data_IF_997267636475
#
_entry.id   IF_997267636475
#
_cell.length_a   1.000
_cell.length_b   1.000
_cell.length_c   1.000
_cell.angle_alpha   90.00
_cell.angle_beta   90.00
_cell.angle_gamma   90.00
#
_symmetry.space_group_name_H-M   'P 1'
#
loop_
_entity.id
_entity.type
_entity.pdbx_description
1 polymer ?
#
# COMPACT_ATOMS: atom_id res chain seq x y z
N UNK A 1 27.85 18.23 -1.70
CA UNK A 1 27.03 17.25 -2.44
C UNK A 1 26.12 17.80 -3.04
N UNK A 2 26.89 18.20 -4.58
CA UNK A 2 26.14 19.06 -5.72
C UNK A 2 25.70 18.53 -6.59
N UNK A 3 24.04 18.56 -6.84
CA UNK A 3 23.43 18.28 -7.94
C UNK A 3 23.73 19.36 -9.08
N UNK A 4 24.79 19.08 -9.82
CA UNK A 4 24.79 19.86 -11.14
C UNK A 4 23.92 19.09 -12.16
N UNK A 5 22.34 19.87 -12.60
CA UNK A 5 21.48 19.81 -13.60
C UNK A 5 22.13 20.66 -14.23
N UNK A 6 23.21 20.53 -15.93
CA UNK A 6 23.09 21.79 -16.98
C UNK A 6 21.81 21.44 -17.83
N UNK A 7 20.81 22.99 -17.15
CA UNK A 7 20.01 22.51 -17.89
C UNK A 7 19.73 23.94 -19.48
N UNK A 8 19.50 23.38 -20.64
CA UNK A 8 19.41 23.63 -21.20
C UNK A 8 17.61 23.73 -21.47
N UNK A 9 17.01 24.91 -21.38
CA UNK A 9 15.71 25.36 -21.52
C UNK A 9 14.84 24.32 -22.03
N UNK A 10 13.88 24.04 -20.96
CA UNK A 10 13.04 23.26 -20.63
C UNK A 10 12.09 23.71 -20.47
N UNK A 11 11.19 24.43 -21.55
CA UNK A 11 9.77 24.89 -21.52
C UNK A 11 8.80 23.78 -20.55
N UNK A 12 8.47 23.64 -19.45
CA UNK A 12 8.26 22.95 -18.69
C UNK A 12 6.98 23.59 -18.37
N UNK A 13 5.80 23.16 -19.65
CA UNK A 13 3.98 23.09 -19.23
C UNK A 13 3.78 22.25 -18.89
N UNK A 14 3.08 22.69 -17.30
CA UNK A 14 2.76 21.83 -16.71
C UNK A 14 1.34 21.62 -17.19
N UNK A 15 1.20 20.72 -17.81
CA UNK A 15 -0.23 20.02 -18.09
C UNK A 15 -0.63 19.08 -17.05
N UNK A 16 -1.97 18.89 -16.54
CA UNK A 16 -1.80 18.23 -15.47
C UNK A 16 -2.26 16.55 -16.06
N UNK A 17 -0.54 15.61 -16.24
CA UNK A 17 -0.42 14.61 -16.38
C UNK A 17 -0.66 14.16 -15.18
N UNK A 18 -1.30 13.16 -14.83
CA UNK A 18 -1.96 12.25 -13.73
C UNK A 18 -0.56 11.39 -14.02
N UNK A 19 0.58 11.80 -12.91
CA UNK A 19 1.13 10.61 -13.28
C UNK A 19 0.98 9.17 -13.26
N UNK A 20 1.49 8.17 -14.26
CA UNK A 20 1.03 6.99 -14.28
C UNK A 20 1.64 6.25 -12.86
N UNK A 21 0.22 5.49 -11.98
CA UNK A 21 0.69 5.08 -11.03
C UNK A 21 1.79 4.09 -11.21
N UNK A 22 2.62 3.59 -10.28
CA UNK A 22 4.11 2.99 -10.47
C UNK A 22 3.57 1.20 -10.09
N UNK A 23 2.59 0.76 -10.70
CA UNK A 23 2.04 -0.19 -9.92
C UNK A 23 2.13 -1.65 -10.64
N UNK A 24 2.73 -2.60 -10.55
CA UNK A 24 3.10 -3.87 -11.33
C UNK A 24 2.48 -4.28 -12.92
N UNK A 25 1.20 -3.60 -12.63
CA UNK A 25 0.73 -4.06 -14.19
C UNK A 25 1.22 -2.79 -15.10
N UNK A 26 1.72 -1.67 -14.77
CA UNK A 26 2.14 -0.43 -15.63
C UNK A 26 3.90 -0.29 -15.25
N UNK A 27 4.18 -0.55 -14.56
CA UNK A 27 6.08 -0.44 -14.50
C UNK A 27 6.63 -1.45 -14.72
N UNK A 28 7.24 -1.89 -15.26
CA UNK A 28 8.20 -3.35 -15.87
C UNK A 28 9.64 -3.34 -14.67
N UNK A 29 9.72 -2.28 -13.91
CA UNK A 29 10.45 -2.72 -12.60
C UNK A 29 9.92 -3.50 -11.74
N UNK A 30 8.71 -3.88 -11.77
CA UNK A 30 7.98 -5.08 -10.57
C UNK A 30 8.53 -6.48 -11.33
N UNK A 31 8.34 -7.17 -10.36
CA UNK A 31 8.59 -8.80 -10.40
C UNK A 31 6.82 -8.58 -11.21
N UNK A 32 6.60 -9.53 -12.71
CA UNK A 32 5.20 -9.53 -12.93
C UNK A 32 4.06 -11.08 -11.98
N UNK A 33 5.01 -11.61 -11.53
CA UNK A 33 4.07 -12.48 -10.48
C UNK A 33 4.67 -11.69 -8.70
N UNK A 34 3.36 -11.70 -7.78
CA UNK A 34 3.72 -11.46 -6.53
C UNK A 34 4.56 -12.34 -5.95
N UNK A 35 5.40 -12.61 -4.96
CA UNK A 35 5.79 -13.75 -4.07
C UNK A 35 4.73 -13.90 -3.22
N UNK A 36 3.95 -13.13 -3.09
CA UNK A 36 2.63 -13.40 -1.96
C UNK A 36 1.28 -12.90 -2.32
N UNK A 37 0.28 -13.97 -2.95
CA UNK A 37 -1.00 -14.16 -3.51
C UNK A 37 -2.09 -14.49 -2.90
N UNK A 38 -2.91 -14.33 -2.06
CA UNK A 38 -4.11 -15.38 -1.74
C UNK A 38 -5.06 -14.67 -2.89
N UNK A 39 -6.05 -15.45 -3.51
CA UNK A 39 -6.94 -15.17 -4.09
C UNK A 39 -8.44 -15.98 -3.57
N UNK A 40 -7.99 -16.28 -2.35
CA UNK A 40 -9.13 -16.61 -1.51
C UNK A 40 -10.22 -17.93 -2.01
N UNK A 41 -9.97 -19.06 -2.64
CA UNK A 41 -10.40 -19.93 -3.04
C UNK A 41 -10.79 -20.49 -2.18
N UNK A 42 -10.09 -21.15 -0.47
CA UNK A 42 -10.37 -21.44 0.20
C UNK A 42 -9.74 -20.26 1.69
N UNK A 43 -10.09 -20.80 3.02
CA UNK A 43 -9.51 -20.21 3.65
C UNK A 43 -8.17 -21.25 3.99
N UNK A 44 -7.04 -20.10 3.52
CA UNK A 44 -5.94 -20.97 4.20
C UNK A 44 -5.18 -20.64 5.94
N UNK A 45 -5.68 -21.49 6.63
CA UNK A 45 -4.98 -21.22 7.98
C UNK A 45 -3.55 -21.31 8.25
N UNK A 46 -2.87 -22.05 7.07
CA UNK A 46 -1.11 -21.91 7.02
C UNK A 46 -0.81 -20.69 7.22
N UNK A 47 -1.26 -19.72 6.12
CA UNK A 47 -0.92 -17.96 6.03
C UNK A 47 -1.73 -17.13 6.75
N UNK A 48 -2.74 -17.46 7.00
CA UNK A 48 -3.61 -16.80 8.08
C UNK A 48 -4.15 -16.91 9.57
N UNK A 49 -4.35 -16.24 10.32
CA UNK A 49 -5.07 -16.71 11.15
C UNK A 49 -6.25 -15.53 11.60
N UNK A 50 -7.60 -15.78 12.33
CA UNK A 50 -8.83 -15.08 11.70
C UNK A 50 -8.78 -14.03 12.82
N UNK A 51 -8.26 -13.72 13.42
CA UNK A 51 -7.38 -12.68 14.94
C UNK A 51 -6.41 -11.64 14.73
N UNK A 52 -6.29 -11.07 15.68
CA UNK A 52 -5.63 -9.86 15.40
C UNK A 52 -3.98 -10.34 15.69
N UNK A 53 -3.87 -11.59 16.32
CA UNK A 53 -2.43 -12.15 16.89
C UNK A 53 -2.42 -11.92 18.48
N UNK A 54 -2.67 -11.13 18.76
CA UNK A 54 -2.99 -9.96 20.22
C UNK A 54 -4.00 -10.40 21.17
N UNK A 55 -4.98 -10.94 20.13
CA UNK A 55 -6.48 -11.50 20.71
C UNK A 55 -7.79 -11.20 19.43
N UNK A 56 -8.46 -11.40 20.02
CA UNK A 56 -10.10 -11.23 19.35
C UNK A 56 -10.77 -9.57 19.58
N UNK A 57 -10.00 -8.75 20.19
CA UNK A 57 -10.63 -7.17 20.59
C UNK A 57 -9.58 -6.43 20.27
N UNK A 58 -10.15 -5.30 20.05
CA UNK A 58 -9.02 -4.04 19.69
C UNK A 58 -9.77 -2.68 20.13
N UNK A 59 -8.87 -2.18 21.34
CA UNK A 59 -9.60 -0.96 21.94
C UNK A 59 -10.16 0.02 20.50
N UNK A 60 -10.95 0.66 21.15
CA UNK A 60 -12.07 2.08 20.40
C UNK A 60 -12.77 0.80 19.06
N UNK A 61 -13.14 -0.28 19.02
CA UNK A 61 -13.77 -1.14 18.39
C UNK A 61 -15.11 -1.26 19.12
N UNK A 62 -16.45 -1.33 18.56
CA UNK A 62 -17.68 -1.42 19.10
C UNK A 62 -18.12 -3.44 18.39
N UNK A 63 -16.67 -3.50 18.15
CA UNK A 63 -16.88 -5.40 17.35
C UNK A 63 -16.42 -6.24 18.04
N UNK A 64 -16.52 -7.55 18.94
CA UNK A 64 -15.26 -8.48 18.73
C UNK A 64 -14.88 -9.45 17.85
N UNK A 65 -14.13 -9.80 17.59
CA UNK A 65 -13.60 -10.64 16.27
C UNK A 65 -13.87 -12.00 16.39
N UNK A 66 -14.45 -12.94 15.69
CA UNK A 66 -15.00 -14.38 15.74
C UNK A 66 -14.39 -14.94 14.21
N UNK A 67 -14.25 -16.27 14.57
CA UNK A 67 -13.69 -16.84 13.64
C UNK A 67 -15.29 -17.16 12.41
N UNK A 68 -16.30 -17.18 13.44
CA UNK A 68 -17.34 -17.70 12.39
C UNK A 68 -18.05 -16.07 11.61
N UNK A 69 -17.11 -15.39 11.60
CA UNK A 69 -17.15 -14.50 10.69
C UNK A 69 -15.99 -13.97 9.74
N UNK A 70 -15.69 -15.04 9.46
CA UNK A 70 -14.59 -14.97 8.38
C UNK A 70 -14.83 -15.92 7.52
N UNK A 71 -14.94 -16.47 6.16
CA UNK A 71 -14.77 -17.31 5.71
C UNK A 71 -14.98 -16.70 4.03
N UNK A 72 -13.86 -17.97 3.37
CA UNK A 72 -12.84 -18.02 2.15
C UNK A 72 -13.78 -19.17 1.27
N UNK A 73 -14.31 -18.68 0.09
CA UNK A 73 -14.82 -19.55 -1.02
C UNK A 73 -14.67 -18.98 -2.32
N UNK A 74 -14.69 -19.92 -3.27
CA UNK A 74 -15.39 -19.51 -4.36
C UNK A 74 -14.60 -18.15 -4.91
N UNK A 75 -12.93 -18.22 -4.31
CA UNK A 75 -12.10 -16.77 -5.47
C UNK A 75 -12.73 -15.33 -4.28
N UNK A 76 -13.31 -15.77 -2.98
CA UNK A 76 -13.46 -14.60 -2.47
C UNK A 76 -12.90 -14.70 -1.01
N UNK A 77 -12.48 -13.82 -0.10
CA UNK A 77 -12.63 -13.27 0.91
C UNK A 77 -13.95 -12.91 1.65
N UNK A 78 -14.85 -13.16 2.32
CA UNK A 78 -16.20 -12.82 3.24
C UNK A 78 -15.79 -12.53 4.85
N UNK A 79 -15.52 -11.01 4.66
CA UNK A 79 -16.66 -10.82 6.41
C UNK A 79 -17.68 -10.59 6.15
N UNK A 80 -18.42 -10.89 7.53
CA UNK A 80 -19.85 -10.54 7.93
C UNK A 80 -20.11 -9.84 9.43
N UNK A 81 -21.00 -8.47 9.03
CA UNK A 81 -20.87 -8.07 10.62
C UNK A 81 -22.38 -8.39 11.21
N UNK A 82 -22.60 -8.31 12.19
CA UNK A 82 -23.92 -8.83 13.00
C UNK A 82 -24.08 -7.89 14.19
N UNK A 83 -25.55 -7.85 15.28
CA UNK A 83 -25.87 -7.45 16.39
C UNK A 83 -25.22 -8.45 16.88
N UNK A 84 -24.50 -8.24 17.89
CA UNK A 84 -24.15 -9.15 19.45
C UNK A 84 -23.75 -8.65 20.57
N UNK A 85 -23.65 -9.42 21.69
CA UNK A 85 -23.66 -8.91 22.87
C UNK A 85 -22.37 -9.80 23.68
N UNK A 86 -21.22 -9.14 24.34
CA UNK A 86 -20.45 -9.92 24.71
C UNK A 86 -20.08 -9.82 26.14
N UNK A 87 -20.20 -10.42 27.14
CA UNK A 87 -21.00 -10.70 28.54
C UNK A 87 -19.10 -9.98 28.85
N UNK A 88 -18.21 -10.18 28.10
CA UNK A 88 -16.63 -9.70 28.99
C UNK A 88 -16.90 -8.65 28.70
N UNK A 89 -17.03 -8.32 27.61
CA UNK A 89 -16.92 -6.67 26.82
C UNK A 89 -18.20 -6.27 27.03
N UNK A 90 -18.74 -5.38 27.92
CA UNK A 90 -20.43 -4.62 27.85
C UNK A 90 -20.44 -3.18 26.77
N UNK A 91 -19.34 -3.29 25.94
CA UNK A 91 -19.45 -1.94 25.16
C UNK A 91 -19.21 -2.84 23.81
N UNK A 92 -19.19 -3.93 23.61
CA UNK A 92 -19.48 -4.63 22.21
C UNK A 92 -20.56 -4.74 22.16
N UNK A 93 -21.10 -4.15 21.08
CA UNK A 93 -22.73 -4.24 20.17
C UNK A 93 -22.75 -5.06 19.09
N UNK A 94 -21.44 -5.32 18.59
CA UNK A 94 -21.26 -6.28 17.51
C UNK A 94 -20.62 -7.37 17.52
N UNK A 95 -19.86 -8.24 16.21
CA UNK A 95 -19.48 -9.04 15.96
C UNK A 95 -18.90 -9.19 14.20
N UNK A 96 -17.67 -9.27 14.42
CA UNK A 96 -17.18 -9.08 12.45
C UNK A 96 -16.14 -10.14 12.60
N UNK A 97 -15.42 -9.97 11.63
CA UNK A 97 -14.05 -10.68 11.21
C UNK A 97 -12.80 -9.80 10.56
N UNK A 98 -11.93 -10.72 11.20
CA UNK A 98 -9.91 -10.53 10.69
C UNK A 98 -9.81 -11.17 10.23
N UNK A 99 -8.65 -10.89 9.33
CA UNK A 99 -7.93 -11.94 9.10
C UNK A 99 -6.14 -11.13 9.43
N UNK A 100 -4.77 -11.70 10.50
CA UNK A 100 -3.97 -11.53 9.63
C UNK A 100 -2.97 -12.48 9.65
N UNK A 101 -1.64 -11.67 8.82
CA UNK A 101 -0.35 -12.55 8.34
C UNK A 101 -0.22 -13.53 9.29
N UNK A 102 0.33 -14.63 8.87
CA UNK A 102 1.12 -15.53 9.41
C UNK A 102 2.82 -15.01 9.86
N UNK A 103 2.78 -14.91 8.08
CA UNK A 103 4.31 -13.72 7.75
C UNK A 103 4.13 -12.29 8.01
N UNK A 104 5.21 -12.03 8.06
CA UNK A 104 5.43 -10.12 7.75
C UNK A 104 6.08 -10.20 6.54
N UNK A 105 5.99 -8.82 6.39
CA UNK A 105 6.38 -8.10 5.16
C UNK A 105 7.33 -6.96 5.57
N UNK A 106 8.25 -6.58 4.68
CA UNK A 106 8.78 -5.26 4.41
C UNK A 106 9.65 -5.02 3.09
N UNK A 107 8.77 -3.64 2.84
CA UNK A 107 8.73 -2.93 1.43
C UNK A 107 8.09 -3.97 0.25
N UNK A 108 8.29 -3.01 -0.63
CA UNK A 108 6.91 -4.00 -2.07
C UNK A 108 6.15 -3.16 -2.68
N UNK A 109 5.13 -3.31 -3.49
CA UNK A 109 3.88 -2.80 -3.60
C UNK A 109 2.79 -4.19 -2.99
N UNK A 110 2.33 -3.43 -2.22
CA UNK A 110 0.62 -4.28 -1.86
C UNK A 110 -0.76 -4.17 -2.15
N UNK A 111 -1.25 -5.00 -2.81
CA UNK A 111 -2.68 -4.62 -3.48
C UNK A 111 -3.67 -5.57 -2.99
N UNK A 112 -5.06 -4.86 -2.75
CA UNK A 112 -5.82 -5.70 -1.99
C UNK A 112 -7.58 -5.34 -3.02
N UNK A 113 -7.62 -6.00 -3.85
CA UNK A 113 -8.92 -5.69 -4.39
C UNK A 113 -10.31 -6.27 -3.33
N UNK A 114 -11.08 -5.15 -3.21
CA UNK A 114 -12.21 -5.07 -1.97
C UNK A 114 -13.72 -4.41 -2.65
N UNK A 115 -14.56 -4.90 -1.83
CA UNK A 115 -15.72 -4.74 -2.33
C UNK A 115 -16.07 -4.49 -1.13
N UNK A 116 -17.29 -2.99 -0.82
CA UNK A 116 -17.66 -2.56 0.71
C UNK A 116 -19.63 -2.52 0.25
N UNK A 117 -19.76 -4.09 0.62
CA UNK A 117 -21.27 -4.04 0.53
C UNK A 117 -22.23 -3.74 2.06
N UNK A 118 -20.96 -2.62 2.64
CA UNK A 118 -22.37 -2.47 3.90
C UNK A 118 -22.59 -1.12 4.01
N UNK A 119 -23.71 -0.22 4.46
CA UNK A 119 -23.65 1.15 4.64
C UNK A 119 -24.11 1.59 6.22
N UNK A 120 -23.70 2.94 6.37
CA UNK A 120 -23.53 2.94 7.55
C UNK A 120 -21.73 3.65 8.10
N UNK A 121 -21.93 4.80 9.10
CA UNK A 121 -20.78 5.48 9.54
C UNK A 121 -20.28 4.63 10.53
N UNK A 122 -20.68 3.34 11.14
CA UNK A 122 -20.24 2.77 11.92
C UNK A 122 -18.75 1.66 11.46
N UNK A 123 -19.05 1.49 9.64
CA UNK A 123 -18.20 0.74 9.64
C UNK A 123 -16.98 1.11 9.58
N UNK A 124 -15.92 0.46 9.87
CA UNK A 124 -14.39 0.64 9.42
C UNK A 124 -13.81 -0.76 8.83
N UNK A 125 -13.69 -1.13 7.37
CA UNK A 125 -13.06 -1.91 6.53
C UNK A 125 -11.50 -1.53 6.63
N UNK A 126 -10.83 -2.08 7.31
CA UNK A 126 -9.59 -1.94 7.01
C UNK A 126 -8.58 -3.14 6.26
N UNK A 127 -7.47 -2.04 5.43
CA UNK A 127 -6.17 -2.88 5.08
C UNK A 127 -5.29 -2.31 5.47
N UNK A 128 -4.37 -3.07 6.53
CA UNK A 128 -3.36 -2.04 7.53
C UNK A 128 -2.05 -3.14 7.74
N UNK A 129 -0.96 -2.54 8.04
CA UNK A 129 -0.31 -3.74 8.62
C UNK A 129 0.71 -2.99 10.18
N UNK A 130 0.82 -4.00 11.10
CA UNK A 130 1.48 -3.38 12.03
C UNK A 130 2.57 -4.46 13.06
N UNK A 131 2.78 -3.96 14.05
CA UNK A 131 3.98 -5.41 14.93
C UNK A 131 3.84 -4.63 16.48
N UNK A 132 3.67 -5.57 17.01
CA UNK A 132 3.55 -5.01 18.93
C UNK A 132 5.06 -6.27 19.18
N UNK A 133 5.83 -6.87 18.51
CA UNK A 133 6.46 -7.20 19.18
C UNK A 133 7.82 -7.10 18.39
N UNK A 134 7.82 -6.18 17.60
CA UNK A 134 9.37 -6.08 16.62
C UNK A 134 9.00 -4.27 15.91
N UNK A 135 9.00 -3.68 16.90
CA UNK A 135 8.85 -1.98 17.02
C UNK A 135 10.63 -1.58 17.44
N UNK A 136 10.98 -0.43 16.46
CA UNK A 136 12.02 0.23 16.50
C UNK A 136 12.67 0.44 18.19
N UNK A 137 11.36 0.56 18.85
CA UNK A 137 11.79 0.83 20.28
C UNK A 137 11.58 -0.06 21.63
N UNK A 138 12.88 -0.67 21.72
CA UNK A 138 12.93 -1.75 22.80
C UNK A 138 12.42 -1.32 23.81
N UNK A 139 11.11 -2.33 24.76
CA UNK A 139 10.05 -2.09 25.96
C UNK A 139 9.35 -1.60 25.66
N UNK A 140 8.71 -1.16 24.33
CA UNK A 140 7.39 -0.10 24.14
C UNK A 140 6.78 -0.92 22.92
N UNK A 141 7.11 -1.95 22.56
CA UNK A 141 6.41 -2.72 21.41
C UNK A 141 5.18 -3.44 21.91
N UNK A 142 5.15 -3.48 23.67
CA UNK A 142 3.87 -4.50 24.29
C UNK A 142 3.15 -4.24 24.53
N UNK A 143 1.79 -3.88 23.91
CA UNK A 143 0.61 -3.14 24.05
C UNK A 143 0.50 -1.94 23.36
N UNK A 144 1.22 -1.22 22.06
CA UNK A 144 0.83 -0.20 22.05
C UNK A 144 0.25 0.06 20.43
N UNK A 145 -0.37 1.38 19.78
CA UNK A 145 -0.79 1.33 18.51
C UNK A 145 0.90 1.93 17.78
N UNK A 146 2.31 1.52 17.72
CA UNK A 146 3.19 1.77 17.16
C UNK A 146 3.77 0.70 16.10
N UNK A 147 3.90 1.31 15.40
CA UNK A 147 4.41 0.87 14.16
C UNK A 147 3.22 0.27 13.41
N UNK A 148 2.71 0.85 13.00
CA UNK A 148 1.40 0.56 12.26
C UNK A 148 1.13 1.88 11.00
N UNK A 149 0.78 1.18 9.95
CA UNK A 149 0.44 1.38 8.36
C UNK A 149 -1.09 1.40 8.27
N UNK A 150 -1.99 2.64 8.22
CA UNK A 150 -3.17 2.00 7.71
C UNK A 150 -3.21 2.65 6.17
N UNK A 151 -3.07 1.35 5.57
CA UNK A 151 -3.28 1.49 3.95
C UNK A 151 -4.53 2.28 3.39
N UNK A 152 -5.83 1.43 4.25
CA UNK A 152 -6.74 2.47 4.05
C UNK A 152 -8.05 2.05 5.29
N UNK A 153 -8.61 2.75 5.44
CA UNK A 153 -9.71 2.71 6.14
C UNK A 153 -10.76 3.34 5.58
N UNK A 154 -11.71 3.04 6.01
CA UNK A 154 -13.25 3.82 4.96
C UNK A 154 -14.11 4.39 5.94
N UNK A 155 -14.21 5.93 6.10
CA UNK A 155 -15.16 6.13 7.05
C UNK A 155 -16.35 6.69 6.31
N UNK A 156 -16.94 7.20 7.26
CA UNK A 156 -18.32 8.75 6.81
C UNK A 156 -19.21 8.28 5.83
N UNK A 157 -19.91 7.24 5.59
CA UNK A 157 -20.94 6.62 4.41
C UNK A 157 -20.24 6.04 3.28
N UNK A 158 -18.44 5.60 3.40
CA UNK A 158 -17.90 5.36 2.17
C UNK A 158 -17.45 6.34 0.99
N UNK A 159 -17.15 8.15 1.67
CA UNK A 159 -16.81 9.14 0.81
C UNK A 159 -15.38 9.08 1.36
N UNK A 160 -15.06 8.85 2.65
CA UNK A 160 -13.75 9.27 3.44
C UNK A 160 -13.02 7.72 3.40
N UNK A 161 -11.92 8.13 2.20
CA UNK A 161 -10.91 7.46 2.52
C UNK A 161 -9.75 7.40 3.28
N UNK A 162 -9.48 7.60 4.21
CA UNK A 162 -8.14 7.78 4.98
C UNK A 162 -7.12 6.61 5.09
N UNK A 163 -5.68 7.09 4.95
CA UNK A 163 -4.99 6.54 5.50
C UNK A 163 -4.03 7.11 6.61
N UNK A 164 -3.35 6.68 7.56
CA UNK A 164 -3.34 6.83 8.89
C UNK A 164 -1.97 6.07 9.04
N UNK A 165 -0.60 6.76 10.14
CA UNK A 165 0.23 6.02 10.66
C UNK A 165 0.56 6.19 11.94
N UNK A 166 0.80 5.22 12.27
CA UNK A 166 1.33 5.80 14.00
C UNK A 166 2.65 4.73 14.11
N UNK A 167 3.28 5.84 14.00
CA UNK A 167 4.85 5.13 14.43
C UNK A 167 5.92 5.83 15.65
N UNK A 168 7.04 5.17 15.67
CA UNK A 168 7.89 5.97 16.69
C UNK A 168 9.06 6.26 15.62
N UNK A 169 10.01 7.43 16.06
CA UNK A 169 11.30 7.89 15.52
C UNK A 169 12.10 7.28 16.47
N UNK A 170 13.32 7.33 16.12
CA UNK A 170 14.81 7.21 16.57
C UNK A 170 14.64 7.22 17.60
N UNK A 171 14.23 8.47 18.19
CA UNK A 171 13.49 8.41 19.90
C UNK A 171 12.93 8.10 20.37
N UNK A 172 12.29 7.38 19.84
CA UNK A 172 10.91 6.81 20.54
C UNK A 172 9.81 8.14 20.37
N UNK A 173 9.68 8.65 20.44
CA UNK A 173 8.66 9.67 20.55
C UNK A 173 7.53 9.33 19.18
N UNK A 174 6.28 9.26 19.14
CA UNK A 174 5.13 8.64 18.94
C UNK A 174 5.03 10.10 17.93
N UNK A 175 4.98 9.39 16.31
CA UNK A 175 4.32 10.56 15.09
C UNK A 175 3.78 10.16 14.45
N UNK A 176 2.16 10.38 14.72
CA UNK A 176 1.05 10.59 13.65
C UNK A 176 1.23 11.67 12.67
N UNK A 177 0.48 10.39 11.68
CA UNK A 177 0.55 10.80 10.30
C UNK A 177 -1.28 11.26 9.49
N UNK A 178 -1.99 11.37 10.06
CA UNK A 178 -3.33 11.20 9.36
C UNK A 178 -4.13 12.29 8.15
N UNK A 179 -4.30 11.55 7.03
CA UNK A 179 -4.61 12.42 6.09
C UNK A 179 -6.52 11.58 5.44
N UNK A 180 -7.31 12.61 5.53
CA UNK A 180 -8.22 12.87 4.86
C UNK A 180 -8.37 12.31 3.51
N UNK A 181 -8.26 11.81 2.63
CA UNK A 181 -8.95 11.89 1.28
C UNK A 181 -10.06 11.43 1.04
N UNK A 182 -10.63 12.38 -0.09
CA UNK A 182 -12.46 12.47 -0.15
C UNK A 182 -12.45 11.59 -1.57
N UNK A 183 -12.73 10.49 -1.55
CA UNK A 183 -13.21 10.09 -3.16
C UNK A 183 -14.28 10.79 -3.90
N UNK A 184 -14.05 11.06 -5.12
CA UNK A 184 -14.60 11.75 -5.74
C UNK A 184 -16.04 11.03 -6.11
N UNK A 185 -16.12 9.46 -5.94
CA UNK A 185 -17.25 8.76 -6.42
C UNK A 185 -16.91 7.78 -4.95
N UNK A 186 -18.65 6.99 -4.73
CA UNK A 186 -19.09 6.41 -3.21
C UNK A 186 -17.49 5.33 -3.33
N UNK A 187 -17.09 4.59 -2.59
CA UNK A 187 -15.76 3.32 -2.50
C UNK A 187 -17.28 2.35 -1.99
N UNK A 188 -17.63 2.71 -1.89
CA UNK A 188 -19.37 1.50 -1.67
C UNK A 188 -19.99 0.76 -2.84
N UNK A 189 -20.47 -0.68 -2.78
CA UNK A 189 -20.77 -1.16 -3.47
C UNK A 189 -19.78 -1.52 -4.82
N UNK A 190 -18.97 -1.39 -5.40
CA UNK A 190 -17.96 -1.59 -5.94
C UNK A 190 -16.97 -2.58 -5.73
N UNK A 191 -16.31 -3.16 -6.13
CA UNK A 191 -14.39 -3.59 -6.15
C UNK A 191 -14.18 -2.35 -6.64
N UNK A 192 -13.33 -2.10 -5.59
CA UNK A 192 -11.59 -0.57 -5.83
C UNK A 192 -10.43 -2.05 -5.37
N UNK A 193 -9.47 -1.19 -5.93
CA UNK A 193 -7.95 -1.86 -5.82
C UNK A 193 -7.69 -0.72 -5.06
N UNK A 194 -6.84 -1.01 -3.67
CA UNK A 194 -6.22 -0.25 -2.91
C UNK A 194 -4.77 -0.66 -2.52
N UNK A 195 -4.06 0.49 -3.48
CA UNK A 195 -2.56 -0.28 -3.46
C UNK A 195 -1.43 0.67 -2.47
N UNK A 196 -0.25 0.46 -2.20
CA UNK A 196 0.87 1.14 -1.70
C UNK A 196 1.87 0.77 -2.04
N UNK A 197 2.51 1.51 -2.46
CA UNK A 197 3.96 1.30 -2.87
C UNK A 197 5.26 1.68 -1.43
N UNK A 198 5.65 0.64 -0.68
CA UNK A 198 6.48 1.11 0.69
C UNK A 198 7.73 0.72 -0.12
N UNK A 199 8.42 1.57 0.32
CA UNK A 199 9.46 1.35 -0.14
C UNK A 199 10.64 2.42 1.08
N UNK A 200 11.86 2.19 1.52
CA UNK A 200 13.18 2.44 2.91
C UNK A 200 12.17 4.35 2.73
N UNK A 201 12.26 4.89 1.80
CA UNK A 201 12.35 6.43 1.94
C UNK A 201 10.88 6.57 1.82
N UNK A 202 9.91 6.24 1.11
CA UNK A 202 8.61 6.54 0.94
C UNK A 202 7.46 5.66 1.09
N UNK A 203 6.51 5.85 1.42
CA UNK A 203 5.17 5.60 0.84
C UNK A 203 4.17 5.70 0.10
N UNK A 204 3.62 5.40 -1.05
CA UNK A 204 3.27 5.80 -1.78
C UNK A 204 1.51 4.94 -2.27
N UNK A 205 0.56 6.01 -1.60
CA UNK A 205 -0.83 5.57 -1.72
C UNK A 205 -1.45 5.83 -3.24
N UNK A 206 -2.05 4.38 -3.57
CA UNK A 206 -2.81 4.31 -4.69
C UNK A 206 -5.08 3.46 -4.18
N UNK A 207 -5.56 4.33 -5.40
CA UNK A 207 -6.86 4.30 -5.16
C UNK A 207 -7.01 3.57 -6.64
N UNK A 208 -7.65 2.68 -7.51
CA UNK A 208 -7.70 2.51 -8.59
C UNK A 208 -7.11 2.38 -9.45
N UNK A 209 -5.51 2.37 -9.12
CA UNK A 209 -4.26 2.56 -9.90
C UNK A 209 -3.94 3.81 -10.11
N UNK A 210 -4.48 4.91 -9.10
CA UNK A 210 -3.95 6.23 -9.32
C UNK A 210 -3.65 6.45 -7.69
N UNK A 211 -2.52 7.71 -8.25
CA UNK A 211 -1.75 7.98 -6.51
C UNK A 211 -2.45 8.91 -5.59
N UNK A 212 -2.53 8.84 -4.81
CA UNK A 212 -3.76 10.02 -3.91
C UNK A 212 -2.59 10.84 -2.66
N UNK A 213 -1.74 9.84 -2.78
CA UNK A 213 -1.18 10.64 -1.13
C UNK A 213 0.30 9.74 -1.99
N UNK A 214 1.25 10.52 -0.93
CA UNK A 214 2.91 10.03 -1.09
C UNK A 214 3.65 10.64 0.64
N UNK A 215 4.19 10.01 1.73
CA UNK A 215 4.51 9.92 2.52
C UNK A 215 6.25 9.59 2.65
N UNK A 216 6.84 10.09 3.35
CA UNK A 216 8.38 9.98 3.02
C UNK A 216 9.16 9.65 4.69
N UNK A 217 10.56 9.77 4.91
CA UNK A 217 11.00 9.57 5.71
C UNK A 217 10.87 10.92 7.15
N UNK A 218 10.59 10.44 8.15
CA UNK A 218 10.81 9.58 9.25
C UNK A 218 9.59 8.95 9.15
N UNK A 219 8.56 9.22 8.34
CA UNK A 219 6.98 8.54 8.87
C UNK A 219 7.24 6.78 7.89
N UNK A 220 8.01 6.88 7.49
CA UNK A 220 8.50 5.02 6.73
C UNK A 220 8.79 4.08 7.84
N UNK A 221 7.90 3.20 8.22
CA UNK A 221 8.61 2.20 8.92
C UNK A 221 9.63 1.32 8.01
N UNK A 222 10.92 0.65 9.20
CA UNK A 222 11.97 0.50 8.43
C UNK A 222 12.26 -1.28 8.90
N UNK A 223 11.27 -1.91 9.51
CA UNK A 223 11.33 -2.93 9.88
C UNK A 223 9.98 -3.87 9.39
N UNK A 224 9.91 -5.30 9.55
CA UNK A 224 8.74 -5.85 9.12
C UNK A 224 7.47 -6.12 9.90
N UNK A 225 6.42 -6.01 9.22
CA UNK A 225 4.99 -5.58 9.76
C UNK A 225 4.08 -7.12 9.61
N UNK A 226 3.15 -7.15 10.06
CA UNK A 226 2.46 -8.21 10.17
C UNK A 226 1.02 -7.22 8.82
N UNK A 227 0.92 -8.10 8.12
CA UNK A 227 -0.68 -7.66 7.09
C UNK A 227 -2.15 -8.11 7.61
N UNK A 228 -2.81 -6.96 7.88
CA UNK A 228 -4.41 -7.61 8.36
C UNK A 228 -5.49 -6.57 7.19
N UNK A 229 -6.55 -7.34 7.41
CA UNK A 229 -7.85 -7.09 6.54
C UNK A 229 -9.04 -7.29 7.65
N UNK A 230 -9.68 -6.51 7.71
CA UNK A 230 -10.51 -6.37 8.97
C UNK A 230 -12.12 -5.92 8.33
N UNK A 231 -13.39 -6.13 8.76
CA UNK A 231 -14.56 -5.52 8.94
C UNK A 231 -14.84 -4.78 10.04
N UNK A 232 -13.90 -3.78 10.53
CA UNK A 232 -14.19 -2.97 12.03
C UNK A 232 -15.65 -2.11 12.06
N UNK A 233 -15.64 -1.63 13.49
CA UNK A 233 -17.00 -0.65 13.42
C UNK A 233 -16.67 -0.70 14.65
N UNK A 234 -16.68 1.01 15.00
CA UNK A 234 -16.36 2.39 15.46
C UNK A 234 -17.71 2.35 16.52
N UNK A 235 -16.54 3.17 17.52
CA UNK A 235 -17.68 3.59 18.77
C UNK A 235 -17.65 4.81 18.72
N UNK A 236 -19.12 5.43 19.13
CA UNK A 236 -19.67 7.05 19.00
C UNK A 236 -20.17 7.34 17.57
N UNK A 237 -20.51 5.82 17.08
CA UNK A 237 -20.96 6.12 15.35
C UNK A 237 -22.44 5.85 15.56
N UNK A 238 -23.69 6.18 14.90
CA UNK A 238 -24.71 5.22 15.50
C UNK A 238 -25.39 4.70 13.82
N UNK A 239 -24.91 5.01 12.98
CA UNK A 239 -25.65 4.10 11.36
C UNK A 239 -25.04 2.75 11.37
N UNK A 240 -25.82 1.95 11.41
CA UNK A 240 -25.44 0.78 10.42
C UNK A 240 -26.98 0.12 9.83
N UNK A 241 -26.45 -0.54 8.81
CA UNK A 241 -27.51 -1.35 8.37
C UNK A 241 -26.84 -3.10 8.65
N UNK A 242 -27.43 -3.96 9.32
CA UNK A 242 -26.71 -5.06 9.90
C UNK A 242 -28.35 -6.25 8.65
N UNK A 243 -27.72 -7.57 8.27
CA UNK A 243 -26.30 -7.68 8.08
C UNK A 243 -25.20 -6.43 7.18
N UNK A 244 -24.34 -6.54 7.60
CA UNK A 244 -22.51 -6.02 6.94
C UNK A 244 -22.11 -7.21 6.31
N UNK A 245 -21.33 -6.76 5.04
CA UNK A 245 -20.82 -7.61 3.90
C UNK A 245 -19.42 -6.78 3.69
N UNK A 246 -18.23 -7.32 3.98
CA UNK A 246 -16.96 -7.03 2.91
C UNK A 246 -16.34 -8.26 2.14
N UNK A 247 -16.47 -8.33 0.63
CA UNK A 247 -15.98 -8.73 0.36
C UNK A 247 -14.51 -8.72 -0.67
N UNK A 248 -13.51 -9.32 -0.53
CA UNK A 248 -12.35 -9.14 -0.92
C UNK A 248 -11.77 -10.68 -2.17
N UNK A 249 -11.54 -10.08 -3.83
CA UNK A 249 -10.93 -10.88 -4.29
C UNK A 249 -9.76 -11.44 -3.77
N UNK A 250 -8.88 -10.83 -3.58
CA UNK A 250 -7.74 -11.36 -3.58
C UNK A 250 -6.41 -9.98 -2.72
N UNK A 251 -5.66 -10.66 -2.28
CA UNK A 251 -4.27 -9.73 -1.38
C UNK A 251 -2.78 -10.23 -2.61
N UNK A 252 -2.00 -9.03 -2.83
CA UNK A 252 -1.01 -9.66 -3.79
C UNK A 252 0.07 -8.20 -2.53
N UNK A 253 1.35 -8.93 -3.03
CA UNK A 253 2.43 -8.18 -2.72
C UNK A 253 3.57 -9.02 -3.55
N UNK A 254 4.18 -7.69 -4.07
CA UNK A 254 4.70 -7.80 -5.27
C UNK A 254 6.77 -7.17 -5.06
N UNK A 255 7.69 -7.78 -5.16
CA UNK A 255 8.78 -6.95 -4.97
C UNK A 255 9.42 -6.74 -6.15
N UNK A 256 10.36 -5.63 -6.09
CA UNK A 256 11.30 -4.43 -7.20
C UNK A 256 12.16 -5.98 -7.52
N UNK A 257 12.44 -5.97 -9.04
CA UNK A 257 13.47 -6.35 -9.75
C UNK A 257 14.74 -5.71 -9.22
N UNK A 258 15.77 -6.70 -8.17
CA UNK A 258 16.84 -5.95 -7.58
C UNK A 258 18.20 -6.38 -8.71
N UNK A 259 18.86 -5.58 -9.08
CA UNK A 259 20.14 -5.75 -9.37
C UNK A 259 21.42 -4.26 -8.69
N UNK A 260 21.65 -4.71 -7.62
CA UNK A 260 22.10 -3.31 -7.03
C UNK A 260 23.50 -3.89 -6.82
N UNK A 261 24.14 -4.80 -7.63
CA UNK A 261 25.80 -4.59 -7.52
C UNK A 261 26.20 -4.52 -8.87
N UNK A 262 25.17 -3.92 -10.22
CA UNK A 262 25.44 -3.71 -11.30
C UNK A 262 25.56 -1.76 -11.93
N UNK A 263 26.18 -1.89 -12.42
CA UNK A 263 26.28 -0.25 -12.69
C UNK A 263 25.74 -0.79 -14.32
N UNK A 264 24.74 0.63 -14.91
CA UNK A 264 24.52 -0.38 -16.80
C UNK A 264 24.82 1.52 -17.42
N UNK A 265 24.80 1.07 -18.44
CA UNK A 265 25.48 2.18 -19.63
C UNK A 265 24.20 1.74 -20.50
N UNK A 266 23.51 2.76 -20.51
CA UNK A 266 22.55 2.69 -21.82
C UNK A 266 22.81 3.51 -22.78
N UNK A 267 22.97 3.06 -23.71
CA UNK A 267 23.62 3.60 -25.38
C UNK A 267 22.52 4.30 -26.20
N UNK A 268 20.90 3.48 -25.61
CA UNK A 268 19.63 3.74 -26.86
C UNK A 268 18.58 3.72 -25.71
N UNK A 269 18.13 4.77 -25.23
CA UNK A 269 16.72 4.35 -24.20
C UNK A 269 15.54 4.53 -25.43
N UNK A 270 15.62 3.78 -26.47
CA UNK A 270 14.11 3.63 -26.77
C UNK A 270 13.56 2.90 -26.34
N UNK A 271 12.14 3.56 -25.55
CA UNK A 271 11.29 2.62 -25.21
C UNK A 271 10.21 1.35 -25.27
N UNK A 272 10.73 1.27 -26.59
CA UNK A 272 9.99 -0.53 -26.88
C UNK A 272 11.47 -1.46 -27.41
N UNK A 273 12.76 -1.35 -26.79
CA UNK A 273 13.72 -2.16 -26.69
C UNK A 273 14.85 -2.74 -25.81
N UNK A 274 14.62 -1.22 -24.82
CA UNK A 274 15.09 -1.70 -23.32
C UNK A 274 14.24 -2.69 -22.68
N UNK A 275 14.87 -3.56 -21.78
CA UNK A 275 14.25 -4.42 -21.35
C UNK A 275 14.63 -4.80 -20.16
N UNK A 276 15.80 -4.12 -19.97
CA UNK A 276 16.56 -4.24 -18.48
C UNK A 276 16.27 -3.49 -17.28
N UNK A 277 15.42 -3.60 -16.75
CA UNK A 277 14.29 -2.70 -15.37
C UNK A 277 14.64 -3.31 -13.99
N UNK A 278 15.96 -3.83 -13.48
CA UNK A 278 16.07 -4.44 -12.17
C UNK A 278 16.37 -2.51 -11.75
N UNK A 279 16.28 -2.52 -10.72
CA UNK A 279 16.84 -1.61 -9.75
C UNK A 279 18.83 -1.61 -9.63
N UNK A 280 19.18 -0.89 -10.50
CA UNK A 280 20.54 -0.77 -10.46
C UNK A 280 21.20 0.04 -9.39
N UNK A 281 23.21 -0.15 -9.15
CA UNK A 281 23.73 0.42 -8.47
C UNK A 281 23.99 1.92 -8.97
N UNK A 282 24.29 2.29 -10.63
CA UNK A 282 24.01 3.78 -10.89
C UNK A 282 23.59 3.43 -12.41
N UNK A 283 22.53 4.15 -13.44
CA UNK A 283 22.44 4.23 -14.51
C UNK A 283 23.49 4.95 -15.61
N UNK A 284 24.09 5.03 -16.19
CA UNK A 284 24.09 5.91 -17.23
C UNK A 284 23.59 6.35 -18.54
N UNK A 285 22.67 6.78 -18.94
CA UNK A 285 22.23 7.45 -20.55
C UNK A 285 23.20 7.99 -20.98
N UNK A 286 23.78 7.14 -22.08
CA UNK A 286 24.96 7.66 -22.91
C UNK A 286 24.29 7.89 -24.71
N UNK A 287 24.86 9.30 -25.02
CA UNK A 287 24.62 9.43 -26.63
C UNK A 287 23.48 10.03 -26.55
N UNK A 288 22.83 9.92 -27.38
CA UNK A 288 21.11 10.10 -28.12
C UNK A 288 19.58 9.11 -27.69
N UNK A 289 19.62 9.41 -27.00
CA UNK A 289 17.65 8.72 -26.38
C UNK A 289 16.78 9.14 -27.05
N UNK A 290 15.39 8.67 -27.32
CA UNK A 290 14.09 9.30 -27.24
C UNK A 290 13.05 8.03 -26.79
N UNK A 291 11.94 8.56 -25.61
CA UNK A 291 11.37 7.96 -25.45
C UNK A 291 10.11 8.15 -26.35
N UNK A 292 9.48 7.45 -27.00
CA UNK A 292 8.71 7.61 -27.96
C UNK A 292 7.10 8.08 -27.50
N UNK A 293 6.33 8.86 -27.82
CA UNK A 293 4.95 8.78 -27.46
C UNK A 293 3.95 7.52 -27.15
N UNK A 294 3.39 7.48 -26.13
CA UNK A 294 2.48 5.85 -25.71
C UNK A 294 3.31 5.28 -24.72
N UNK A 295 4.79 5.75 -24.57
CA UNK A 295 5.64 4.35 -24.37
C UNK A 295 6.25 5.63 -22.33
N UNK A 296 5.60 4.92 -21.57
CA UNK A 296 6.59 5.21 -19.96
C UNK A 296 8.28 4.03 -19.54
N UNK A 297 8.87 4.93 -19.21
CA UNK A 297 9.86 4.43 -18.77
C UNK A 297 10.20 4.81 -17.43
N UNK A 298 10.57 3.77 -16.31
CA UNK A 298 10.96 4.22 -15.15
C UNK A 298 12.55 3.47 -15.02
N UNK A 299 13.08 4.79 -14.73
CA UNK A 299 14.94 3.77 -14.52
C UNK A 299 14.54 3.98 -12.88
N UNK A 300 15.67 3.04 -12.51
CA UNK A 300 14.96 3.32 -10.66
C UNK A 300 16.91 3.12 -10.32
N UNK A 301 17.67 3.39 -9.74
CA UNK A 301 19.39 2.83 -8.74
C UNK A 301 19.56 3.91 -7.54
N UNK A 302 20.17 3.43 -7.47
CA UNK A 302 20.51 3.70 -5.75
C UNK A 302 21.50 4.66 -5.65
N UNK A 303 22.69 4.63 -6.08
CA UNK A 303 23.74 5.54 -6.15
C UNK A 303 23.54 6.95 -6.93
N UNK A 304 22.24 6.64 -8.56
CA UNK A 304 22.26 7.92 -8.96
C UNK A 304 22.19 7.50 -10.14
N UNK A 305 21.55 7.98 -11.45
CA UNK A 305 20.97 8.30 -12.70
C UNK A 305 21.66 9.62 -13.66
N UNK A 306 22.70 9.18 -14.31
CA UNK A 306 23.63 10.02 -15.32
C UNK A 306 23.05 10.14 -16.65
N UNK A 307 22.78 11.68 -17.04
CA UNK A 307 22.56 11.84 -18.62
C UNK A 307 23.53 12.25 -19.09
N UNK A 308 24.38 11.54 -20.10
CA UNK A 308 25.68 12.38 -21.05
C UNK A 308 25.03 12.03 -22.17
N UNK A 309 24.19 12.90 -22.52
CA UNK A 309 23.93 13.52 -24.45
C UNK A 309 22.73 13.87 -24.65
N UNK A 310 21.69 13.85 -25.01
CA UNK A 310 19.97 14.48 -25.60
C UNK A 310 19.47 13.00 -25.10
N UNK A 311 18.35 13.48 -24.24
CA UNK A 311 17.07 12.87 -23.96
C UNK A 311 16.22 13.67 -24.47
N UNK A 312 15.50 12.90 -25.35
CA UNK A 312 13.80 13.66 -25.92
C UNK A 312 12.94 12.45 -25.59
N UNK A 313 12.01 13.26 -24.91
CA UNK A 313 10.66 12.61 -24.66
C UNK A 313 9.36 13.15 -25.13
N UNK A 314 8.66 12.43 -25.95
CA UNK A 314 7.66 12.78 -26.75
C UNK A 314 6.82 13.49 -26.49
N UNK A 315 6.02 14.21 -26.64
CA UNK A 315 4.24 14.19 -26.33
C UNK A 315 3.39 12.86 -26.16
N UNK A 316 3.25 12.96 -24.70
CA UNK A 316 2.32 11.55 -24.87
C UNK A 316 3.01 10.30 -23.78
N UNK A 317 4.58 10.63 -23.90
CA UNK A 317 5.38 10.11 -23.13
C UNK A 317 5.75 10.48 -21.77
N UNK A 318 6.14 9.11 -20.96
CA UNK A 318 6.46 9.96 -19.27
C UNK A 318 8.15 9.09 -19.06
N UNK A 319 8.98 9.78 -18.35
CA UNK A 319 10.29 8.69 -18.17
C UNK A 319 9.90 9.55 -16.85
N UNK A 320 10.79 8.48 -15.91
CA UNK A 320 10.43 8.36 -14.26
C UNK A 320 11.59 8.12 -14.25
N UNK A 321 12.63 8.66 -13.64
CA UNK A 321 14.25 8.64 -12.81
C UNK A 321 14.29 8.42 -11.30
N UNK A 322 14.65 7.60 -10.80
CA UNK A 322 13.74 7.51 -9.84
C UNK A 322 15.13 6.67 -8.99
N UNK A 323 15.42 7.79 -7.68
CA UNK A 323 16.73 7.15 -6.51
C UNK A 323 15.84 6.24 -5.81
N UNK A 324 16.12 4.71 -5.93
CA UNK A 324 15.80 3.66 -5.08
C UNK A 324 16.54 2.79 -4.54
N UNK A 325 16.74 3.03 -3.11
CA UNK A 325 17.41 2.10 -2.66
C UNK A 325 17.05 0.51 -2.97
N UNK A 326 18.29 -0.07 -2.28
CA UNK A 326 17.70 -1.62 -2.49
C UNK A 326 17.54 -2.03 -1.70
N UNK A 327 16.68 -3.37 -1.35
CA UNK A 327 16.19 -3.67 -0.14
C UNK A 327 15.65 -5.27 -0.30
#
# INVERSE_FOLDING_TARGET
MSLRIHLFHIFAFFLHSSLCAQIPTNDLNWNSTPYFIDNFNSLDLSIWQTNFGWGNYSSGDDCIYLDSQVSANSGFLNFKALNYTDPAYPLVAYKSGVISSLSTFKYGYFEIRTQLDSYGDKYMPAFWVWNSNNCNCPGTCSGGWVDEIDFFEVFCDFQQLTSNFHIKDGSCTEITGFLNSFSQASLATNFHTYGYEWTPNKVIFYLDGVAYREVYDPLVPDHALKLLVQLGMRQGYSTVTIPGFMRTDYVKVYDLKMDCSTDEVITNLNSGTYNNYSVKKTITVNGTSTVYSANNVTLRAQDGITINGDLIVESGAQLLLLPTGCY
#
